data_IF_389105956653
#
_entry.id   IF_389105956653
#
_cell.length_a   1.000
_cell.length_b   1.000
_cell.length_c   1.000
_cell.angle_alpha   90.00
_cell.angle_beta   90.00
_cell.angle_gamma   90.00
#
_symmetry.space_group_name_H-M   'P 1'
#
loop_
_entity.id
_entity.type
_entity.pdbx_description
1 polymer ?
#
# COMPACT_ATOMS: atom_id res chain seq x y z
N UNK A 1 -13.92 -17.35 -24.96
CA UNK A 1 -12.73 -16.92 -25.27
C UNK A 1 -12.55 -15.99 -24.89
N UNK A 2 -13.18 -15.10 -24.12
CA UNK A 2 -12.84 -13.80 -23.69
C UNK A 2 -11.87 -13.35 -22.38
N UNK A 3 -11.48 -14.53 -21.77
CA UNK A 3 -10.63 -14.50 -20.81
C UNK A 3 -9.16 -14.47 -20.66
N UNK A 4 -8.68 -14.96 -21.57
CA UNK A 4 -7.33 -15.40 -22.01
C UNK A 4 -7.00 -13.71 -22.77
N UNK A 5 -7.61 -13.41 -23.38
CA UNK A 5 -6.80 -11.42 -23.93
C UNK A 5 -6.47 -10.91 -22.48
N UNK A 6 -7.29 -10.20 -21.56
CA UNK A 6 -6.86 -9.66 -20.34
C UNK A 6 -5.70 -10.41 -19.34
N UNK A 7 -5.44 -11.57 -19.37
CA UNK A 7 -4.44 -11.91 -18.85
C UNK A 7 -2.97 -12.22 -19.61
N UNK A 8 -3.40 -12.43 -21.09
CA UNK A 8 -2.29 -12.25 -22.01
C UNK A 8 -1.64 -10.28 -21.74
N UNK A 9 -2.50 -9.58 -21.96
CA UNK A 9 -2.17 -7.99 -21.55
C UNK A 9 -1.60 -7.81 -20.23
N UNK A 10 -1.97 -8.41 -19.00
CA UNK A 10 -1.17 -8.26 -17.83
C UNK A 10 0.12 -8.99 -17.49
N UNK A 11 0.53 -9.97 -18.90
CA UNK A 11 1.16 -10.58 -18.84
C UNK A 11 2.63 -9.95 -19.64
N UNK A 12 2.23 -9.03 -20.48
CA UNK A 12 3.08 -8.08 -21.60
C UNK A 12 3.04 -6.73 -20.79
N UNK A 13 2.08 -6.37 -19.94
CA UNK A 13 2.35 -5.25 -18.86
C UNK A 13 3.39 -5.36 -18.15
N UNK A 14 3.30 -6.74 -17.56
CA UNK A 14 4.89 -7.44 -16.56
C UNK A 14 6.45 -6.45 -17.13
N UNK A 15 5.98 -6.86 -18.48
CA UNK A 15 7.37 -6.40 -19.47
C UNK A 15 7.34 -5.04 -19.41
N UNK A 16 6.50 -4.22 -19.51
CA UNK A 16 6.00 -2.43 -19.63
C UNK A 16 6.58 -1.80 -18.27
N UNK A 17 6.00 -2.75 -17.37
CA UNK A 17 6.72 -2.13 -16.06
C UNK A 17 8.20 -2.39 -15.74
N UNK A 18 9.03 -3.43 -15.90
CA UNK A 18 10.21 -3.57 -15.91
C UNK A 18 10.48 -2.60 -17.41
N UNK A 19 10.55 -2.38 -18.53
CA UNK A 19 11.08 -1.40 -19.27
C UNK A 19 10.45 0.03 -18.98
N UNK A 20 9.69 0.80 -18.45
CA UNK A 20 9.15 1.72 -17.94
C UNK A 20 10.48 2.23 -16.58
N UNK A 21 10.87 1.15 -15.68
CA UNK A 21 12.12 0.85 -14.83
C UNK A 21 13.23 1.33 -15.60
N UNK A 22 14.07 0.40 -16.46
CA UNK A 22 14.69 0.11 -17.39
C UNK A 22 14.75 1.64 -17.97
N UNK A 23 13.91 2.39 -18.60
CA UNK A 23 14.38 3.22 -19.38
C UNK A 23 14.15 4.51 -18.31
N UNK A 24 13.58 5.07 -17.09
CA UNK A 24 13.44 5.63 -16.05
C UNK A 24 15.35 5.20 -15.45
N UNK A 25 16.16 4.47 -15.79
CA UNK A 25 16.85 4.33 -15.22
C UNK A 25 18.49 4.66 -14.84
N UNK A 26 18.88 4.96 -14.00
CA UNK A 26 20.49 5.51 -14.02
C UNK A 26 21.51 4.39 -14.86
N UNK A 27 22.63 4.29 -15.31
CA UNK A 27 23.53 3.22 -15.42
C UNK A 27 22.78 2.08 -15.67
N UNK A 28 22.08 1.81 -16.97
CA UNK A 28 21.42 0.97 -17.55
C UNK A 28 21.85 -0.41 -17.81
N UNK A 29 23.14 -0.37 -18.50
CA UNK A 29 24.33 -1.24 -18.83
C UNK A 29 24.69 -2.23 -17.85
N UNK A 30 24.24 -1.68 -16.40
CA UNK A 30 25.57 -2.36 -15.24
C UNK A 30 23.42 -2.97 -14.21
N UNK A 31 22.51 -3.40 -14.91
CA UNK A 31 21.50 -3.84 -14.20
C UNK A 31 21.96 -5.13 -14.18
N UNK A 32 21.88 -5.95 -13.03
CA UNK A 32 22.14 -7.18 -12.42
C UNK A 32 20.85 -8.04 -13.01
N UNK A 33 21.02 -8.83 -13.97
CA UNK A 33 20.08 -9.85 -14.95
C UNK A 33 19.52 -11.14 -13.58
N UNK A 34 20.60 -11.66 -12.61
CA UNK A 34 20.16 -12.44 -12.01
C UNK A 34 19.46 -11.73 -10.83
N UNK A 35 19.62 -10.43 -10.27
CA UNK A 35 18.29 -9.69 -9.31
C UNK A 35 17.35 -9.90 -9.92
N UNK A 36 16.84 -9.33 -11.36
CA UNK A 36 15.88 -9.68 -11.78
C UNK A 36 14.80 -10.48 -12.20
N UNK A 37 15.65 -11.42 -12.21
CA UNK A 37 15.46 -13.09 -13.04
C UNK A 37 14.49 -13.40 -11.70
N UNK A 38 15.43 -13.56 -10.90
CA UNK A 38 15.12 -14.23 -9.80
C UNK A 38 14.32 -13.72 -8.92
N UNK A 39 14.22 -12.40 -9.02
CA UNK A 39 12.83 -11.49 -8.08
C UNK A 39 11.94 -11.52 -8.87
N UNK A 40 11.40 -11.59 -10.41
CA UNK A 40 10.51 -11.93 -11.28
C UNK A 40 10.25 -12.81 -10.39
N UNK A 41 10.58 -14.33 -11.19
CA UNK A 41 10.23 -15.81 -10.44
C UNK A 41 10.04 -15.80 -8.97
N UNK A 42 10.46 -15.40 -7.79
CA UNK A 42 10.35 -15.74 -6.57
C UNK A 42 8.51 -14.83 -6.81
N UNK A 43 8.03 -13.45 -6.79
CA UNK A 43 7.13 -12.91 -7.43
C UNK A 43 6.17 -13.79 -7.55
N UNK A 44 6.31 -14.41 -9.00
CA UNK A 44 5.36 -15.37 -9.40
C UNK A 44 5.27 -16.77 -8.63
N UNK A 45 6.75 -17.27 -8.47
CA UNK A 45 6.09 -18.85 -7.73
C UNK A 45 5.07 -18.24 -5.85
N UNK A 46 5.18 -16.66 -5.26
CA UNK A 46 4.53 -16.05 -4.92
C UNK A 46 3.20 -16.15 -5.18
N UNK A 47 2.77 -15.37 -6.27
CA UNK A 47 1.56 -15.42 -6.91
C UNK A 47 0.96 -17.04 -7.19
N UNK A 48 1.37 -17.69 -7.61
CA UNK A 48 1.04 -19.02 -7.96
C UNK A 48 0.52 -19.79 -6.98
N UNK A 49 1.33 -19.63 -5.46
CA UNK A 49 1.56 -20.65 -4.21
C UNK A 49 0.05 -20.07 -3.75
N UNK A 50 -0.15 -18.42 -3.96
CA UNK A 50 -1.36 -17.90 -3.31
C UNK A 50 -2.74 -18.07 -3.36
N UNK A 51 -2.67 -17.35 -5.22
CA UNK A 51 -3.69 -17.23 -5.70
C UNK A 51 -3.96 -18.82 -6.53
N UNK A 52 -3.30 -19.87 -6.68
CA UNK A 52 -3.88 -20.84 -7.55
C UNK A 52 -3.38 -22.14 -6.93
N UNK A 53 -2.62 -22.35 -5.77
CA UNK A 53 -2.93 -23.48 -4.70
C UNK A 53 -4.02 -23.45 -3.64
N UNK A 54 -4.10 -25.04 -2.93
CA UNK A 54 -4.74 -25.38 -2.21
C UNK A 54 -4.47 -24.62 -0.98
N UNK A 55 -3.22 -24.51 -0.59
CA UNK A 55 -2.86 -23.57 0.23
C UNK A 55 -3.05 -22.23 0.72
N UNK A 56 -3.05 -21.68 -0.77
CA UNK A 56 -3.69 -20.17 -0.67
C UNK A 56 -4.73 -19.55 -0.74
N UNK A 57 -5.74 -20.82 -1.04
CA UNK A 57 -6.82 -20.69 -0.37
C UNK A 57 -6.95 -20.90 1.20
N UNK A 58 -6.70 -22.17 2.16
CA UNK A 58 -6.10 -21.65 3.38
C UNK A 58 -5.91 -20.96 3.45
N UNK A 59 -4.97 -20.04 3.15
CA UNK A 59 -4.19 -18.84 3.83
C UNK A 59 -4.99 -17.62 3.44
N UNK A 60 -6.23 -17.49 2.48
CA UNK A 60 -7.37 -16.52 2.51
C UNK A 60 -8.32 -16.61 3.01
N UNK A 61 -8.95 -17.75 3.44
CA UNK A 61 -9.87 -18.29 4.57
C UNK A 61 -9.22 -17.87 6.38
N UNK A 62 -7.64 -18.35 6.87
CA UNK A 62 -7.27 -18.07 7.46
C UNK A 62 -7.06 -16.43 7.84
N UNK A 63 -6.48 -15.58 6.58
CA UNK A 63 -6.41 -14.13 6.69
C UNK A 63 -7.73 -13.70 7.18
N UNK A 64 -8.92 -14.14 6.74
CA UNK A 64 -10.08 -13.39 6.61
C UNK A 64 -10.61 -13.78 8.44
N UNK A 65 -10.46 -14.87 8.16
CA UNK A 65 -11.11 -15.14 9.75
C UNK A 65 -9.99 -14.25 10.68
N UNK A 66 -8.89 -14.36 10.90
CA UNK A 66 -8.14 -13.68 11.45
C UNK A 66 -8.16 -12.16 11.76
N UNK A 67 -8.27 -11.20 10.63
CA UNK A 67 -8.85 -10.18 10.56
C UNK A 67 -10.36 -9.59 10.97
N UNK A 68 -11.07 -10.59 10.67
CA UNK A 68 -12.49 -10.80 11.17
C UNK A 68 -12.54 -10.50 12.84
N UNK A 69 -11.91 -11.08 13.30
CA UNK A 69 -11.58 -11.54 14.71
C UNK A 69 -11.12 -10.63 15.53
N UNK A 70 -9.32 -9.93 14.89
CA UNK A 70 -9.33 -8.63 14.97
C UNK A 70 -9.92 -7.58 15.17
N UNK A 71 -10.72 -7.28 14.08
CA UNK A 71 -11.59 -5.89 13.45
C UNK A 71 -12.86 -6.32 14.71
N UNK A 72 -13.79 -7.44 15.15
CA UNK A 72 -14.45 -7.05 16.16
C UNK A 72 -13.48 -7.32 17.43
N UNK A 73 -12.40 -7.56 17.71
CA UNK A 73 -11.53 -6.93 19.31
C UNK A 73 -11.40 -5.47 18.75
N UNK A 74 -10.84 -4.76 18.06
CA UNK A 74 -11.04 -3.22 17.72
C UNK A 74 -12.30 -2.96 18.04
N UNK A 75 -13.61 -3.21 17.58
CA UNK A 75 -14.35 -2.50 17.66
C UNK A 75 -15.26 -2.84 19.07
N UNK A 76 -14.84 -3.36 19.90
CA UNK A 76 -15.63 -3.54 21.17
C UNK A 76 -15.04 -2.55 22.75
N UNK A 77 -13.19 -2.00 22.02
CA UNK A 77 -12.59 -1.14 22.42
C UNK A 77 -12.93 0.17 21.84
N UNK A 78 -13.33 0.15 20.10
CA UNK A 78 -13.66 1.49 20.13
C UNK A 78 -15.18 1.55 20.40
N UNK A 79 -15.72 0.64 21.02
CA UNK A 79 -17.51 0.86 21.97
C UNK A 79 -17.22 1.24 23.19
N UNK A 80 -16.43 0.98 23.53
CA UNK A 80 -16.23 1.47 24.95
C UNK A 80 -15.85 3.01 24.82
N UNK A 81 -15.06 3.47 24.58
CA UNK A 81 -14.81 4.54 24.29
C UNK A 81 -15.71 5.44 23.60
N UNK A 82 -16.06 5.11 22.38
CA UNK A 82 -17.47 6.21 21.21
C UNK A 82 -18.79 5.90 21.73
N UNK A 83 -18.84 4.36 22.44
CA UNK A 83 -20.32 4.28 22.52
C UNK A 83 -21.21 3.52 21.09
N UNK A 84 -22.19 3.96 20.90
CA UNK A 84 -22.70 4.13 19.18
C UNK A 84 -22.38 4.93 18.51
N UNK A 85 -21.52 5.37 18.55
CA UNK A 85 -20.96 6.58 17.15
C UNK A 85 -20.17 5.59 16.15
N UNK A 86 -19.64 4.55 16.80
CA UNK A 86 -19.22 3.37 15.78
C UNK A 86 -20.12 2.47 14.99
N UNK A 87 -21.60 2.81 15.21
CA UNK A 87 -22.71 1.90 14.72
C UNK A 87 -22.81 3.15 13.34
N UNK A 88 -23.22 2.82 12.38
CA UNK A 88 -23.72 3.35 11.13
C UNK A 88 -25.07 3.24 11.04
N UNK A 89 -26.02 2.70 12.07
CA UNK A 89 -27.65 2.46 11.89
C UNK A 89 -27.41 2.52 13.65
N UNK A 90 -28.81 3.29 13.75
CA UNK A 90 -29.46 3.70 15.01
C UNK A 90 -31.12 3.04 15.19
N UNK A 91 -30.83 2.11 15.59
CA UNK A 91 -32.71 2.16 16.14
C UNK A 91 -33.04 3.21 17.79
N UNK A 92 -33.77 4.17 17.38
CA UNK A 92 -34.21 4.62 18.49
C UNK A 92 -35.43 3.96 18.75
N UNK A 93 -35.58 3.38 19.99
CA UNK A 93 -36.33 2.67 21.11
C UNK A 93 -36.54 3.91 22.02
N UNK A 94 -38.13 4.29 22.28
CA UNK A 94 -38.33 5.57 22.99
C UNK A 94 -39.85 4.49 23.58
N UNK A 95 -39.73 5.16 25.07
CA UNK A 95 -41.47 4.61 25.22
C UNK A 95 -42.37 5.86 24.91
N UNK A 96 -43.25 5.54 23.99
CA UNK A 96 -44.06 5.66 23.44
C UNK A 96 -44.26 6.22 22.26
N UNK A 97 -43.15 5.92 21.28
CA UNK A 97 -43.01 5.46 19.67
C UNK A 97 -43.77 4.31 19.79
N UNK A 98 -44.67 5.03 18.56
CA UNK A 98 -45.28 3.68 18.01
C UNK A 98 -44.33 2.77 16.74
N UNK A 99 -43.60 3.24 16.65
CA UNK A 99 -42.53 2.84 15.42
C UNK A 99 -40.92 2.96 15.67
N UNK A 100 -40.11 2.33 15.70
CA UNK A 100 -38.82 2.13 15.97
C UNK A 100 -38.41 2.90 14.66
N UNK A 101 -37.72 4.41 14.77
CA UNK A 101 -37.33 5.27 14.22
C UNK A 101 -35.61 4.23 13.53
N UNK A 102 -35.49 4.21 12.10
CA UNK A 102 -33.96 3.85 12.26
C UNK A 102 -33.35 5.30 12.03
N UNK A 103 -32.33 5.86 12.38
CA UNK A 103 -31.49 6.68 11.92
C UNK A 103 -30.39 6.54 11.52
N UNK A 104 -30.02 6.73 10.27
CA UNK A 104 -28.34 6.18 9.14
C UNK A 104 -27.91 7.26 9.49
N UNK A 105 -27.35 7.36 10.24
CA UNK A 105 -25.18 7.99 10.16
C UNK A 105 -24.73 8.07 9.22
N UNK A 106 -24.75 6.56 8.35
CA UNK A 106 -23.70 6.81 7.57
C UNK A 106 -22.04 6.14 8.54
N UNK A 107 -21.34 5.64 7.80
CA UNK A 107 -20.07 5.74 8.00
C UNK A 107 -18.94 6.78 8.47
N UNK A 108 -18.76 7.18 10.17
CA UNK A 108 -18.28 8.15 9.84
C UNK A 108 -16.43 7.08 10.87
N UNK A 109 -15.61 7.93 9.62
CA UNK A 109 -14.22 7.71 9.44
C UNK A 109 -13.74 7.53 10.57
N UNK A 110 -13.72 8.68 11.29
CA UNK A 110 -13.30 9.14 12.78
C UNK A 110 -13.16 8.13 13.73
N UNK A 111 -14.87 7.69 13.84
CA UNK A 111 -15.12 7.15 14.89
C UNK A 111 -14.90 4.94 14.84
N UNK A 112 -14.83 5.03 13.47
CA UNK A 112 -15.14 3.32 12.74
C UNK A 112 -13.88 2.70 12.58
N UNK A 113 -13.08 3.92 11.75
CA UNK A 113 -12.24 3.44 10.94
C UNK A 113 -10.15 3.67 11.60
N UNK A 114 -10.83 5.30 11.99
CA UNK A 114 -9.11 5.41 12.99
C UNK A 114 -8.72 4.48 13.97
N UNK A 115 -9.81 4.47 15.20
CA UNK A 115 -9.62 3.44 15.93
C UNK A 115 -8.92 2.20 15.60
N UNK A 116 -9.54 1.66 14.89
CA UNK A 116 -8.55 0.25 13.78
C UNK A 116 -6.93 0.60 13.90
N UNK A 117 -6.38 1.58 13.21
CA UNK A 117 -4.89 1.66 13.68
C UNK A 117 -4.59 1.96 14.52
N UNK A 118 -5.49 2.21 15.66
CA UNK A 118 -4.52 2.28 17.14
C UNK A 118 -4.68 0.92 17.73
N UNK A 119 -5.55 0.24 17.37
CA UNK A 119 -5.56 -1.40 17.82
C UNK A 119 -4.59 -2.19 17.01
N UNK A 120 -4.71 -1.94 15.76
CA UNK A 120 -3.99 -3.03 14.98
C UNK A 120 -2.21 -2.39 15.27
N UNK A 121 -1.85 -1.00 15.78
CA UNK A 121 -0.39 -0.72 15.77
C UNK A 121 -0.04 -1.12 17.03
N UNK A 122 -1.06 -1.13 18.02
CA UNK A 122 -0.91 -1.86 19.30
C UNK A 122 -0.44 -3.55 19.52
N UNK A 123 -1.72 -4.30 18.40
CA UNK A 123 -1.46 -5.55 18.28
C UNK A 123 0.28 -5.41 17.68
N UNK A 124 0.42 -4.97 16.58
CA UNK A 124 1.72 -5.22 15.96
C UNK A 124 2.94 -4.93 16.62
N UNK A 125 3.30 -4.05 17.77
CA UNK A 125 3.68 -3.82 18.48
C UNK A 125 4.01 -4.73 19.58
N UNK A 126 2.90 -5.98 19.92
CA UNK A 126 3.05 -7.29 20.67
C UNK A 126 3.74 -8.24 19.82
N UNK A 127 2.89 -8.30 18.69
CA UNK A 127 4.00 -9.67 17.53
C UNK A 127 5.25 -9.04 17.70
N UNK A 128 5.56 -8.06 17.79
CA UNK A 128 6.90 -7.64 17.58
C UNK A 128 7.88 -7.67 18.49
N UNK A 129 7.02 -7.17 19.61
CA UNK A 129 7.99 -8.10 21.09
C UNK A 129 7.95 -9.22 21.22
N UNK A 130 6.79 -10.21 21.17
CA UNK A 130 7.10 -11.54 21.26
C UNK A 130 8.22 -11.71 20.22
N UNK A 131 8.31 -11.10 19.49
CA UNK A 131 9.66 -11.88 18.34
C UNK A 131 9.18 -12.40 16.84
N UNK A 132 7.57 -13.08 17.05
CA UNK A 132 6.93 -13.54 15.97
C UNK A 132 7.39 -12.79 14.42
N UNK A 133 7.12 -11.26 14.33
CA UNK A 133 7.49 -10.33 12.94
C UNK A 133 9.08 -10.58 12.95
N UNK A 134 9.66 -11.01 13.91
CA UNK A 134 11.36 -11.02 13.43
C UNK A 134 11.71 -12.09 13.05
N UNK A 135 11.07 -13.27 13.37
CA UNK A 135 11.07 -14.72 12.52
C UNK A 135 10.65 -14.59 11.44
N UNK A 136 9.52 -14.17 10.81
CA UNK A 136 9.02 -14.08 9.24
C UNK A 136 9.79 -13.31 8.16
N UNK A 137 10.44 -12.06 8.80
CA UNK A 137 11.03 -10.97 8.12
C UNK A 137 12.46 -11.36 8.25
N UNK A 138 12.87 -12.29 8.75
CA UNK A 138 14.20 -13.36 9.03
C UNK A 138 14.16 -14.01 7.53
N UNK A 139 13.00 -14.35 7.70
CA UNK A 139 12.86 -15.92 7.18
C UNK A 139 12.84 -15.20 5.44
N UNK A 140 12.26 -14.18 4.97
CA UNK A 140 11.47 -13.42 3.59
C UNK A 140 12.67 -12.54 3.39
N UNK A 141 13.62 -11.86 4.46
CA UNK A 141 14.96 -11.18 4.08
C UNK A 141 16.05 -12.38 3.68
N UNK A 142 15.80 -13.69 4.35
CA UNK A 142 17.49 -14.61 3.47
C UNK A 142 16.94 -15.09 2.44
N UNK A 143 15.46 -15.69 2.09
CA UNK A 143 14.75 -15.86 1.26
C UNK A 143 15.08 -15.05 -0.36
N UNK A 144 14.89 -13.49 0.03
CA UNK A 144 15.55 -12.50 -1.44
C UNK A 144 16.53 -12.53 -1.31
N UNK A 145 17.65 -12.56 -0.16
CA UNK A 145 18.88 -11.90 -0.46
C UNK A 145 19.29 -12.88 -1.07
N UNK A 146 19.39 -14.11 -0.54
CA UNK A 146 19.94 -15.88 -1.13
C UNK A 146 19.27 -15.69 -2.95
N UNK A 147 18.00 -15.92 -3.19
CA UNK A 147 17.66 -15.47 -4.69
C UNK A 147 17.90 -14.89 -5.47
N UNK A 148 18.12 -13.52 -4.91
CA UNK A 148 18.42 -12.46 -6.07
C UNK A 148 19.76 -11.43 -5.38
N UNK A 149 20.56 -12.70 -4.82
CA UNK A 149 22.21 -12.09 -4.10
C UNK A 149 22.43 -10.22 -4.28
N UNK A 150 21.10 -9.74 -2.70
CA UNK A 150 21.23 -8.37 -2.40
C UNK A 150 21.57 -8.45 -1.29
N UNK A 151 22.16 -7.34 -0.87
CA UNK A 151 22.48 -7.12 0.61
C UNK A 151 21.77 -7.72 1.42
N UNK A 152 22.20 -8.18 2.66
CA UNK A 152 21.72 -8.22 3.96
C UNK A 152 20.98 -7.41 4.48
N UNK A 153 21.01 -5.76 4.30
CA UNK A 153 20.65 -4.50 5.02
C UNK A 153 19.42 -4.33 4.27
N UNK A 154 19.76 -4.15 2.78
CA UNK A 154 18.45 -3.75 1.89
C UNK A 154 17.41 -5.28 1.80
N UNK A 155 17.57 -6.52 1.77
CA UNK A 155 16.53 -7.12 1.98
C UNK A 155 15.81 -7.63 3.21
N UNK A 156 16.42 -7.12 4.56
CA UNK A 156 16.41 -7.16 5.40
C UNK A 156 15.15 -5.98 6.02
N UNK A 157 15.67 -4.51 5.24
CA UNK A 157 14.44 -3.52 5.32
C UNK A 157 13.43 -3.35 4.81
N UNK A 158 13.59 -3.83 3.22
CA UNK A 158 12.57 -4.80 2.44
C UNK A 158 11.29 -5.22 3.02
N UNK A 159 11.68 -6.52 4.11
CA UNK A 159 10.69 -7.38 4.63
C UNK A 159 10.31 -6.57 5.92
N UNK A 160 10.82 -6.05 6.51
CA UNK A 160 10.18 -5.51 7.53
C UNK A 160 9.18 -4.10 7.34
N UNK A 161 9.17 -3.61 5.80
CA UNK A 161 8.32 -2.70 5.90
C UNK A 161 6.92 -3.47 5.44
N UNK A 162 6.96 -4.53 4.93
CA UNK A 162 6.04 -5.99 4.68
C UNK A 162 5.00 -5.31 5.95
N UNK A 163 5.53 -5.38 7.57
CA UNK A 163 4.69 -5.37 8.18
C UNK A 163 4.84 -3.78 9.18
N UNK A 164 5.80 -3.50 9.28
CA UNK A 164 5.53 -1.75 9.90
C UNK A 164 5.80 -0.87 9.39
N UNK A 165 5.53 -0.10 9.17
CA UNK A 165 5.57 1.36 8.43
C UNK A 165 6.81 1.83 8.24
N UNK A 166 7.19 3.50 8.38
CA UNK A 166 8.23 3.83 8.61
C UNK A 166 9.10 3.77 10.07
N UNK A 167 8.53 2.56 10.86
CA UNK A 167 8.81 2.60 12.32
C UNK A 167 10.12 1.99 12.45
N UNK A 168 9.43 0.57 11.09
CA UNK A 168 10.74 0.09 10.81
C UNK A 168 12.38 0.15 10.86
N UNK A 169 12.79 1.51 9.94
CA UNK A 169 13.45 2.55 9.93
C UNK A 169 14.74 2.40 11.69
N UNK A 170 14.26 2.44 12.83
CA UNK A 170 14.72 2.75 14.09
C UNK A 170 15.81 1.18 14.08
N UNK A 171 14.47 0.10 13.92
CA UNK A 171 15.48 -1.45 14.04
C UNK A 171 16.42 -1.76 13.12
N UNK A 172 16.64 -0.76 11.77
CA UNK A 172 18.06 -0.71 11.29
C UNK A 172 18.68 0.36 11.18
N UNK A 173 18.72 1.29 12.01
CA UNK A 173 19.32 2.32 11.92
C UNK A 173 20.81 3.14 11.51
N UNK A 174 21.47 1.76 12.21
CA UNK A 174 22.57 1.20 12.16
C UNK A 174 23.47 1.06 10.84
N UNK A 175 22.25 0.32 9.93
CA UNK A 175 22.33 0.40 8.81
C UNK A 175 22.31 0.82 7.86
N UNK A 176 21.48 1.97 8.12
CA UNK A 176 21.11 3.00 6.76
C UNK A 176 21.88 4.12 6.95
N UNK A 177 22.64 4.25 7.81
CA UNK A 177 24.31 5.35 7.89
C UNK A 177 25.05 4.71 6.91
N UNK A 178 25.17 4.02 6.87
CA UNK A 178 26.38 3.04 5.82
C UNK A 178 25.84 2.01 4.64
N UNK A 179 24.25 2.41 4.30
CA UNK A 179 23.86 2.07 2.99
C UNK A 179 24.61 2.65 1.85
N UNK A 180 24.98 2.04 1.06
CA UNK A 180 25.38 2.23 -0.24
C UNK A 180 23.75 3.40 -0.93
N UNK A 181 24.58 4.09 -1.90
CA UNK A 181 23.25 4.99 -2.84
C UNK A 181 21.71 4.02 -3.18
N UNK A 182 22.16 2.96 -3.73
CA UNK A 182 21.86 2.03 -4.51
C UNK A 182 20.26 1.34 -3.30
N UNK A 183 21.31 0.76 -2.76
CA UNK A 183 20.59 0.04 -0.52
C UNK A 183 19.95 1.35 -0.21
N UNK A 184 20.09 2.56 0.00
CA UNK A 184 19.41 3.35 0.41
C UNK A 184 17.53 3.31 -0.74
N UNK A 185 18.27 3.82 -1.49
CA UNK A 185 16.97 3.84 -2.91
C UNK A 185 16.32 2.50 -2.71
N UNK A 186 16.50 1.22 -2.81
CA UNK A 186 16.13 -0.01 -2.29
C UNK A 186 14.84 -0.06 -1.13
N UNK A 187 15.70 0.77 -0.41
CA UNK A 187 15.10 0.64 0.94
C UNK A 187 13.66 1.88 0.97
N UNK A 188 14.01 3.26 0.02
CA UNK A 188 12.87 3.92 0.01
C UNK A 188 11.88 3.34 -0.44
N UNK A 189 11.94 2.52 -1.73
CA UNK A 189 11.33 1.68 -2.54
C UNK A 189 10.46 0.87 -2.16
N UNK A 190 11.00 0.35 -0.98
CA UNK A 190 10.46 -0.74 -0.18
C UNK A 190 9.26 -0.01 1.05
N UNK A 191 9.31 0.79 1.56
CA UNK A 191 8.52 1.54 2.29
C UNK A 191 7.51 2.11 1.12
N UNK A 192 8.01 2.51 0.23
CA UNK A 192 6.51 3.44 -0.94
C UNK A 192 5.81 2.15 -1.50
N UNK A 193 6.19 0.83 -1.80
CA UNK A 193 5.79 -0.28 -2.29
C UNK A 193 4.80 -0.69 -1.72
N UNK A 194 4.99 -1.09 -0.06
CA UNK A 194 4.44 -1.96 0.88
C UNK A 194 3.67 -1.19 1.65
N UNK A 195 3.00 -1.75 2.40
CA UNK A 195 1.90 -0.84 3.28
C UNK A 195 1.97 -1.37 4.42
N UNK A 196 1.85 -0.77 6.24
CA UNK A 196 1.99 -1.51 6.86
C UNK A 196 0.97 -2.35 7.32
N UNK A 197 1.24 -3.45 8.16
CA UNK A 197 0.25 -4.36 9.29
C UNK A 197 -0.86 -3.60 9.81
N UNK A 198 -0.37 -2.32 10.07
CA UNK A 198 -1.50 -1.51 11.34
C UNK A 198 -2.72 -0.76 10.50
N UNK A 199 -2.30 -0.38 9.23
CA UNK A 199 -3.18 -0.03 8.12
C UNK A 199 -3.92 -0.63 7.22
N UNK A 200 -3.22 -1.92 7.49
CA UNK A 200 -4.06 -2.82 6.48
C UNK A 200 -5.89 -3.18 6.87
N UNK A 201 -5.43 -3.15 8.50
CA UNK A 201 -6.88 -3.57 9.15
C UNK A 201 -7.89 -2.32 8.63
N UNK A 202 -8.01 -1.40 8.63
CA UNK A 202 -8.72 0.11 8.15
C UNK A 202 -9.06 -0.02 6.85
N UNK A 203 -8.34 -0.94 5.48
CA UNK A 203 -8.62 -1.24 4.41
C UNK A 203 -9.65 -2.41 4.23
N UNK A 204 -8.99 -3.48 5.25
CA UNK A 204 -9.72 -4.42 5.04
C UNK A 204 -11.51 -4.65 5.59
N UNK A 205 -11.49 -2.85 7.12
CA UNK A 205 -13.42 -2.64 7.09
C UNK A 205 -13.67 -1.74 6.36
N UNK A 206 -13.50 -1.34 5.05
CA UNK A 206 -13.94 -0.74 4.03
C UNK A 206 -14.42 -2.72 3.14
N UNK A 207 -13.99 -3.60 3.08
CA UNK A 207 -14.64 -4.78 2.47
C UNK A 207 -13.27 -5.06 1.10
N UNK A 208 -12.47 -4.46 1.90
CA UNK A 208 -11.26 -5.01 0.98
C UNK A 208 -10.94 -6.24 1.60
N UNK A 209 -10.72 -7.48 0.54
CA UNK A 209 -9.89 -8.79 1.16
C UNK A 209 -9.10 -8.53 1.96
N UNK A 210 -8.54 -9.40 2.82
CA UNK A 210 -7.33 -9.23 3.79
C UNK A 210 -6.84 -10.60 2.97
N UNK A 211 -6.84 -11.75 2.30
CA UNK A 211 -6.20 -12.38 1.87
C UNK A 211 -5.15 -11.72 0.61
N UNK A 212 -6.04 -10.86 -0.01
CA UNK A 212 -5.47 -10.16 -1.39
C UNK A 212 -4.49 -8.97 -1.06
N UNK A 213 -4.73 -8.19 0.00
CA UNK A 213 -4.10 -7.32 0.62
C UNK A 213 -2.56 -8.20 1.76
N UNK A 214 -2.48 -9.02 2.50
CA UNK A 214 -1.43 -10.17 2.50
C UNK A 214 -0.55 -10.39 1.63
N UNK A 215 -1.50 -10.91 0.66
CA UNK A 215 -0.62 -11.28 -0.45
C UNK A 215 0.47 -10.36 -1.62
N UNK A 216 -0.45 -9.07 -1.88
CA UNK A 216 0.05 -8.11 -2.69
C UNK A 216 1.38 -7.34 -1.41
N UNK A 217 1.10 -7.41 -0.11
CA UNK A 217 2.20 -6.58 0.64
C UNK A 217 3.45 -7.65 0.41
N UNK A 218 3.20 -8.77 0.71
CA UNK A 218 4.78 -10.16 0.89
C UNK A 218 5.30 -10.06 -0.72
N UNK A 219 4.34 -9.49 -1.75
CA UNK A 219 4.49 -10.07 -3.34
C UNK A 219 5.28 -8.82 -3.78
N UNK A 220 4.62 -7.65 -3.06
CA UNK A 220 5.93 -6.02 -2.96
C UNK A 220 7.12 -5.83 -2.92
N UNK A 221 7.29 -6.58 -1.53
CA UNK A 221 8.66 -6.94 -1.45
C UNK A 221 9.98 -6.94 -2.52
N UNK A 222 10.09 -8.25 -3.11
CA UNK A 222 11.00 -8.82 -4.12
C UNK A 222 10.16 -7.94 -5.19
N UNK A 223 9.76 -7.37 -5.52
CA UNK A 223 9.46 -5.95 -6.52
C UNK A 223 10.05 -4.87 -6.19
N UNK A 224 9.44 -4.32 -5.05
CA UNK A 224 10.40 -3.20 -4.86
C UNK A 224 11.90 -3.32 -5.12
N UNK A 225 12.28 -4.46 -4.57
CA UNK A 225 14.18 -4.83 -4.88
C UNK A 225 14.49 -4.37 -6.18
N UNK A 226 13.35 -5.62 -7.27
CA UNK A 226 13.61 -5.82 -8.83
C UNK A 226 13.64 -4.20 -9.36
N UNK A 227 12.45 -3.35 -9.12
CA UNK A 227 12.17 -1.68 -9.77
C UNK A 227 13.50 -0.88 -9.29
N UNK A 228 13.76 -0.82 -7.83
CA UNK A 228 14.55 -0.11 -7.50
C UNK A 228 16.16 -0.38 -7.68
N UNK A 229 16.30 -1.78 -8.22
CA UNK A 229 17.99 -2.38 -9.08
C UNK A 229 18.18 -2.14 -10.19
N UNK A 230 17.08 -2.07 -10.96
CA UNK A 230 16.87 -1.36 -12.26
C UNK A 230 17.35 0.23 -12.47
N UNK A 231 16.49 0.69 -11.88
CA UNK A 231 16.50 2.02 -11.71
C UNK A 231 17.81 2.78 -10.83
N UNK A 232 18.27 2.20 -9.54
CA UNK A 232 19.51 2.68 -9.31
C UNK A 232 19.98 1.44 -8.92
N UNK A 233 21.10 0.83 -10.35
CA UNK A 233 22.00 -0.42 -10.09
C UNK A 233 23.06 -0.29 -9.17
N UNK A 234 23.18 -1.46 -8.40
CA UNK A 234 24.47 -1.53 -7.25
C UNK A 234 25.78 -1.18 -8.24
N UNK A 235 26.43 -0.20 -7.67
CA UNK A 235 27.87 0.44 -8.43
C UNK A 235 28.96 0.27 -7.21
N UNK A 236 28.36 -0.13 -6.03
CA UNK A 236 29.20 -0.03 -4.69
C UNK A 236 29.27 -1.21 -3.94
N UNK A 237 30.63 -1.56 -2.87
CA UNK A 237 30.67 -2.88 -2.35
C UNK A 237 29.33 -2.55 -0.71
N UNK A 238 27.94 -3.47 -0.97
CA UNK A 238 27.48 -3.01 0.28
C UNK A 238 27.67 -3.94 1.73
N UNK A 239 28.28 -3.38 2.46
CA UNK A 239 28.84 -3.60 3.87
C UNK A 239 28.04 -4.97 4.18
N UNK A 240 27.03 -5.65 4.35
CA UNK A 240 26.09 -6.69 4.49
C UNK A 240 25.93 -7.54 3.63
N UNK A 241 27.05 -7.50 2.18
CA UNK A 241 27.04 -8.84 1.14
C UNK A 241 26.84 -9.74 1.83
N UNK A 242 26.47 -10.39 1.48
CA UNK A 242 25.83 -12.10 2.19
C UNK A 242 25.65 -12.67 4.18
N UNK A 243 25.31 -11.44 4.50
CA UNK A 243 25.21 -11.46 5.68
C UNK A 243 23.45 -10.77 5.91
N UNK A 244 22.84 -11.58 6.80
CA UNK A 244 21.84 -11.24 7.82
C UNK A 244 21.87 -11.13 9.14
N UNK A 245 22.51 -10.00 9.50
CA UNK A 245 22.61 -9.85 10.81
C UNK A 245 20.94 -9.27 11.13
N UNK A 246 20.24 -9.28 12.28
CA UNK A 246 19.00 -8.93 12.57
C UNK A 246 19.13 -8.86 14.44
N UNK A 247 19.73 -7.96 14.91
CA UNK A 247 18.98 -7.93 16.18
C UNK A 247 18.54 -6.74 16.93
N UNK A 248 16.74 -6.85 16.80
CA UNK A 248 16.01 -5.68 16.96
C UNK A 248 16.66 -4.98 18.31
N UNK A 249 16.32 -3.80 18.29
CA UNK A 249 16.44 -3.00 20.01
C UNK A 249 15.16 -3.63 20.29
N UNK A 250 15.40 -4.28 21.55
CA UNK A 250 14.09 -4.24 22.31
C UNK A 250 13.66 -3.04 23.33
N UNK A 251 13.06 -2.17 22.69
CA UNK A 251 12.84 -0.83 23.04
C UNK A 251 11.63 -0.99 24.59
N UNK A 252 10.61 -1.90 24.55
CA UNK A 252 9.96 -2.48 25.22
C UNK A 252 10.12 -3.38 26.39
N UNK A 253 9.91 -2.98 27.78
CA UNK A 253 10.13 -3.35 28.98
C UNK A 253 9.80 -5.12 28.74
N UNK A 254 8.28 -4.89 28.66
CA UNK A 254 6.99 -5.68 28.73
C UNK A 254 6.08 -6.13 27.83
N UNK A 255 4.99 -6.73 27.82
CA UNK A 255 3.87 -6.96 26.57
C UNK A 255 2.74 -5.58 27.03
N UNK A 256 2.86 -5.21 28.16
CA UNK A 256 2.20 -4.08 28.24
C UNK A 256 2.62 -2.99 28.18
N UNK A 257 4.15 -2.57 27.92
CA UNK A 257 4.61 -1.45 27.50
C UNK A 257 4.42 -1.33 25.88
N UNK A 258 4.98 -2.29 25.24
CA UNK A 258 4.90 -2.88 23.72
C UNK A 258 3.40 -2.48 23.48
N UNK A 259 2.59 -2.77 23.74
CA UNK A 259 1.02 -2.62 23.49
C UNK A 259 0.51 -0.72 23.71
N UNK A 260 1.40 -0.47 24.52
CA UNK A 260 0.75 1.05 25.03
C UNK A 260 1.43 1.85 23.81
N UNK A 261 3.26 1.61 23.71
CA UNK A 261 3.92 2.13 22.86
C UNK A 261 3.33 1.96 21.48
N UNK A 262 3.09 1.02 20.69
CA UNK A 262 2.08 0.38 19.61
C UNK A 262 0.99 1.54 19.75
N UNK A 263 -0.19 1.53 20.59
CA UNK A 263 -1.23 2.34 21.08
C UNK A 263 -0.80 3.83 20.67
N UNK A 264 -0.03 3.99 21.27
CA UNK A 264 0.68 5.97 21.40
C UNK A 264 0.75 6.01 19.83
N UNK A 265 1.69 4.49 18.93
CA UNK A 265 2.49 5.43 17.60
C UNK A 265 0.78 5.21 16.67
N UNK A 266 0.19 4.36 16.89
CA UNK A 266 -1.16 4.30 16.53
C UNK A 266 -2.33 5.02 16.46
N UNK A 267 -2.27 5.74 17.40
CA UNK A 267 -2.81 7.03 17.75
C UNK A 267 -2.20 8.09 16.63
N UNK A 268 -1.29 8.27 16.86
CA UNK A 268 -0.30 9.68 16.12
C UNK A 268 -0.48 9.60 14.66
N UNK A 269 -0.56 8.02 14.38
CA UNK A 269 -0.86 7.86 12.81
C UNK A 269 -1.79 7.69 12.39
N UNK A 270 -3.54 7.35 13.05
CA UNK A 270 -4.71 7.79 13.00
C UNK A 270 -4.90 9.19 12.78
N UNK A 271 -4.41 10.18 13.70
CA UNK A 271 -4.29 11.90 13.58
C UNK A 271 -4.01 12.13 12.64
N UNK A 272 -2.98 11.63 11.82
CA UNK A 272 -2.53 12.20 10.68
C UNK A 272 -2.81 11.81 9.33
N UNK A 273 -3.58 11.13 9.46
CA UNK A 273 -4.47 10.15 8.54
C UNK A 273 -5.99 11.29 8.79
N UNK A 274 -6.25 11.25 9.57
CA UNK A 274 -7.72 12.12 9.74
C UNK A 274 -6.92 13.82 9.26
N UNK A 275 -6.17 14.04 9.46
CA UNK A 275 -5.47 15.37 9.21
C UNK A 275 -5.09 15.60 7.34
N UNK A 276 -4.79 14.39 7.19
CA UNK A 276 -4.67 14.32 5.76
C UNK A 276 -5.96 13.89 4.99
N UNK A 277 -6.75 13.15 5.46
CA UNK A 277 -8.00 13.32 4.59
C UNK A 277 -9.21 14.61 4.84
N UNK A 278 -8.69 15.21 5.64
CA UNK A 278 -9.51 16.66 5.68
C UNK A 278 -8.58 17.78 5.15
N UNK A 279 -7.45 18.07 4.72
CA UNK A 279 -6.49 18.63 3.89
C UNK A 279 -7.03 18.50 2.32
N UNK A 280 -6.52 16.72 1.50
CA UNK A 280 -6.39 16.55 0.49
C UNK A 280 -7.56 16.35 0.02
N UNK A 281 -8.50 15.57 0.72
CA UNK A 281 -10.44 15.56 0.15
C UNK A 281 -10.83 17.19 0.25
N UNK A 282 -10.83 18.24 0.73
CA UNK A 282 -10.93 19.73 0.64
C UNK A 282 -10.25 20.43 -0.30
N UNK A 283 -8.85 20.18 -0.72
CA UNK A 283 -7.92 20.52 -1.49
C UNK A 283 -8.74 20.14 -3.19
N UNK A 284 -8.82 18.62 -3.04
CA UNK A 284 -9.17 17.79 -4.28
C UNK A 284 -10.99 18.41 -4.86
N UNK A 285 -11.88 18.78 -3.97
CA UNK A 285 -13.29 19.37 -3.65
C UNK A 285 -12.88 20.95 -4.31
N UNK A 286 -12.15 21.42 -3.62
CA UNK A 286 -11.58 22.99 -4.57
C UNK A 286 -11.32 22.62 -5.81
N UNK A 287 -10.08 21.72 -5.73
CA UNK A 287 -9.59 21.89 -7.28
C UNK A 287 -10.59 21.03 -8.41
N UNK A 288 -11.64 20.66 -8.03
CA UNK A 288 -13.08 20.08 -8.87
C UNK A 288 -13.95 21.55 -8.86
N UNK A 289 -13.75 22.57 -7.92
CA UNK A 289 -14.84 23.41 -8.41
C UNK A 289 -14.12 24.44 -8.85
N UNK A 290 -12.76 24.88 -9.19
CA UNK A 290 -12.28 25.41 -10.31
C UNK A 290 -12.47 24.80 -11.39
N UNK A 291 -12.37 23.28 -11.42
CA UNK A 291 -12.06 22.75 -13.05
C UNK A 291 -14.03 22.50 -13.27
N UNK A 292 -14.59 22.44 -12.47
CA UNK A 292 -16.25 22.63 -12.67
C UNK A 292 -16.34 23.98 -13.39
N UNK A 293 -16.08 25.08 -12.83
CA UNK A 293 -16.50 26.53 -13.42
C UNK A 293 -15.81 26.57 -14.66
N UNK A 294 -14.41 25.94 -14.85
CA UNK A 294 -14.12 25.81 -16.40
C UNK A 294 -14.92 25.19 -17.12
N UNK A 295 -15.43 24.16 -16.69
CA UNK A 295 -16.04 23.42 -17.49
C UNK A 295 -17.20 23.98 -17.69
N UNK A 296 -18.10 24.38 -17.08
CA UNK A 296 -19.72 25.11 -17.23
C UNK A 296 -19.40 25.88 -18.62
N UNK A 297 -18.60 26.50 -18.64
CA UNK A 297 -18.46 27.62 -20.38
C UNK A 297 -18.10 27.08 -21.38
N UNK A 298 -17.25 25.86 -21.22
CA UNK A 298 -17.18 24.87 -22.27
C UNK A 298 -18.50 24.01 -22.28
N UNK A 299 -18.70 23.41 -21.74
CA UNK A 299 -20.54 22.73 -21.80
C UNK A 299 -21.48 23.42 -22.26
N UNK A 300 -21.30 24.79 -21.84
CA UNK A 300 -22.12 26.03 -22.55
C UNK A 300 -22.02 26.10 -23.83
N UNK A 301 -20.96 26.07 -24.57
CA UNK A 301 -20.41 25.95 -25.82
C UNK A 301 -20.75 24.35 -26.68
N UNK A 302 -21.30 23.76 -26.21
CA UNK A 302 -21.14 22.38 -26.67
C UNK A 302 -19.97 21.96 -26.73
N UNK A 303 -19.24 21.85 -26.45
CA UNK A 303 -17.97 21.44 -26.12
C UNK A 303 -17.44 20.26 -25.66
N UNK A 304 -18.15 20.48 -24.43
CA UNK A 304 -18.03 18.97 -23.51
C UNK A 304 -19.11 18.42 -23.34
N UNK A 305 -19.81 17.18 -23.08
CA UNK A 305 -20.57 16.71 -22.79
C UNK A 305 -20.79 16.52 -21.05
N UNK A 306 -19.63 16.76 -20.27
CA UNK A 306 -19.65 16.40 -18.76
C UNK A 306 -18.79 16.97 -18.20
N UNK A 307 -18.94 17.61 -16.53
CA UNK A 307 -17.94 18.67 -15.97
C UNK A 307 -16.55 17.52 -16.03
N UNK A 308 -15.43 18.73 -15.84
CA UNK A 308 -14.66 17.75 -15.69
C UNK A 308 -13.93 17.83 -14.28
N UNK A 309 -13.24 16.85 -13.86
CA UNK A 309 -12.96 16.64 -12.98
C UNK A 309 -11.64 16.23 -12.32
N UNK A 310 -10.75 16.07 -11.16
CA UNK A 310 -9.21 15.92 -10.91
C UNK A 310 -9.77 14.17 -11.21
N UNK A 311 -10.54 13.49 -10.49
CA UNK A 311 -11.04 12.01 -10.47
C UNK A 311 -10.74 11.71 -12.33
N UNK A 312 -11.76 12.58 -12.97
CA UNK A 312 -11.77 12.07 -14.41
C UNK A 312 -10.53 12.39 -15.18
N UNK A 313 -9.61 13.45 -15.24
CA UNK A 313 -8.19 13.68 -15.20
C UNK A 313 -7.29 12.62 -15.15
N UNK A 314 -7.55 11.90 -13.80
CA UNK A 314 -6.61 11.04 -13.55
C UNK A 314 -6.90 9.27 -14.09
N UNK A 315 -8.55 9.31 -14.19
CA UNK A 315 -9.12 8.27 -14.96
C UNK A 315 -8.08 7.50 -16.53
N UNK A 316 -8.30 9.24 -17.18
CA UNK A 316 -7.90 9.31 -18.71
C UNK A 316 -6.24 9.00 -18.55
N UNK A 317 -5.47 9.26 -17.52
CA UNK A 317 -3.96 9.70 -17.69
C UNK A 317 -3.69 7.89 -17.13
N UNK A 318 -4.04 7.68 -16.33
CA UNK A 318 -4.03 6.17 -15.89
C UNK A 318 -4.71 5.20 -16.76
N UNK A 319 -5.60 5.33 -17.20
CA UNK A 319 -6.19 4.39 -17.90
C UNK A 319 -5.21 3.67 -18.87
N UNK A 320 -3.86 4.06 -19.32
CA UNK A 320 -3.27 3.03 -20.26
C UNK A 320 -2.02 2.25 -19.57
N UNK A 321 -2.12 2.66 -17.80
CA UNK A 321 -1.34 1.96 -17.26
C UNK A 321 -1.99 0.41 -16.41
N UNK A 322 -3.52 0.96 -16.02
CA UNK A 322 -4.67 -0.09 -15.79
C UNK A 322 -4.86 -0.85 -16.73
N UNK A 323 -4.93 -0.43 -18.23
CA UNK A 323 -5.34 -1.31 -19.11
C UNK A 323 -4.42 -2.73 -19.17
N UNK A 324 -2.85 -1.64 -19.21
CA UNK A 324 -1.70 -2.55 -19.15
C UNK A 324 -2.15 -3.92 -18.35
N UNK A 325 -1.87 -3.40 -17.55
CA UNK A 325 -2.35 -4.60 -15.99
C UNK A 325 -3.15 -5.53 -16.00
N UNK A 326 -4.10 -5.44 -17.13
CA UNK A 326 -5.52 -6.22 -17.42
C UNK A 326 -6.78 -5.98 -17.08
N UNK A 327 -7.06 -4.33 -17.14
CA UNK A 327 -8.56 -4.36 -16.93
C UNK A 327 -9.19 -4.91 -18.10
N UNK A 328 -10.44 -5.10 -18.11
CA UNK A 328 -11.36 -6.15 -19.02
C UNK A 328 -11.76 -4.95 -19.76
N UNK A 329 -11.98 -3.79 -19.66
CA UNK A 329 -12.53 -2.91 -20.51
C UNK A 329 -11.93 -1.89 -20.57
N UNK A 330 -12.38 -0.33 -21.87
CA UNK A 330 -11.46 0.96 -21.21
C UNK A 330 -12.14 1.84 -19.37
N UNK A 331 -13.69 1.25 -19.91
CA UNK A 331 -13.83 2.10 -18.98
C UNK A 331 -13.61 1.20 -17.23
N UNK A 332 -13.32 -0.11 -17.08
CA UNK A 332 -12.47 -0.31 -16.22
C UNK A 332 -11.72 -0.11 -15.90
N UNK A 333 -10.75 0.12 -17.35
CA UNK A 333 -9.26 0.71 -17.09
C UNK A 333 -9.36 2.13 -16.48
N UNK A 334 -10.82 2.98 -17.02
CA UNK A 334 -10.62 4.60 -16.50
C UNK A 334 -10.64 4.50 -14.91
N UNK A 335 -11.70 3.23 -13.99
CA UNK A 335 -12.45 3.16 -12.91
C UNK A 335 -11.14 3.13 -12.00
N UNK A 336 -10.20 1.90 -12.68
CA UNK A 336 -8.72 1.76 -12.25
C UNK A 336 -7.94 2.82 -11.63
N UNK A 337 -7.91 3.68 -13.14
CA UNK A 337 -7.10 4.67 -13.41
C UNK A 337 -7.57 5.86 -12.12
N UNK A 338 -8.54 5.97 -12.16
CA UNK A 338 -9.09 7.25 -11.03
C UNK A 338 -8.65 6.81 -9.98
N UNK A 339 -8.58 5.19 -9.08
CA UNK A 339 -7.73 5.31 -7.82
C UNK A 339 -6.45 5.26 -7.99
N UNK A 340 -5.37 5.28 -9.24
CA UNK A 340 -4.56 5.26 -9.24
C UNK A 340 -3.79 6.68 -9.19
N UNK A 341 -4.55 7.53 -9.59
CA UNK A 341 -4.20 8.94 -9.80
C UNK A 341 -4.88 9.77 -8.13
N UNK A 342 -6.11 9.28 -7.40
CA UNK A 342 -6.24 9.19 -6.13
C UNK A 342 -5.48 8.88 -5.15
N UNK A 343 -4.68 7.83 -5.45
CA UNK A 343 -3.83 7.32 -4.41
C UNK A 343 -2.06 8.24 -4.23
N UNK A 344 -1.65 8.41 -6.03
CA UNK A 344 -0.62 9.22 -6.26
C UNK A 344 -0.68 10.84 -5.61
N UNK A 345 -2.05 11.19 -5.54
CA UNK A 345 -2.43 12.74 -5.13
C UNK A 345 -2.40 13.15 -3.52
N UNK A 346 -3.52 12.06 -3.37
CA UNK A 346 -3.88 12.06 -1.45
C UNK A 346 -2.87 10.55 -0.98
N UNK A 347 -3.20 9.78 -1.10
CA UNK A 347 -2.83 8.66 -0.41
C UNK A 347 -3.94 7.44 -1.02
N UNK A 348 -3.46 5.98 -0.58
CA UNK A 348 -4.35 5.05 -1.20
C UNK A 348 -5.71 4.32 0.24
N UNK A 349 -5.56 5.22 0.95
CA UNK A 349 -7.04 5.09 2.31
C UNK A 349 -8.00 5.65 1.57
N UNK A 350 -7.88 6.76 0.78
CA UNK A 350 -8.79 7.87 0.10
C UNK A 350 -9.32 6.46 -1.47
N UNK A 351 -8.39 6.23 -1.59
CA UNK A 351 -8.85 4.91 -3.26
C UNK A 351 -9.44 4.27 -2.64
N UNK A 352 -8.84 3.45 -1.68
CA UNK A 352 -9.86 2.46 -1.40
C UNK A 352 -10.87 2.35 -0.69
N UNK A 353 -11.37 3.56 0.11
CA UNK A 353 -12.79 4.13 0.71
C UNK A 353 -13.44 4.09 -0.88
N UNK A 354 -13.30 4.75 -1.68
CA UNK A 354 -13.60 5.20 -2.99
C UNK A 354 -14.33 4.22 -3.49
N UNK A 355 -13.00 2.74 -4.08
CA UNK A 355 -13.54 1.79 -4.30
C UNK A 355 -14.45 1.06 -4.38
N UNK A 356 -14.11 1.00 -2.73
CA UNK A 356 -15.19 -0.03 -1.77
C UNK A 356 -16.79 0.74 -1.86
N UNK A 357 -16.97 2.13 -1.43
CA UNK A 357 -18.09 2.58 -1.21
C UNK A 357 -19.05 3.02 -2.29
N UNK A 358 -18.01 3.63 -3.26
CA UNK A 358 -18.50 4.21 -4.87
C UNK A 358 -18.58 3.12 -6.01
N UNK A 359 -17.03 2.74 -6.46
CA UNK A 359 -17.03 2.21 -7.35
C UNK A 359 -17.75 0.85 -7.70
N UNK A 360 -17.51 -0.14 -6.47
CA UNK A 360 -18.08 -1.57 -6.42
C UNK A 360 -19.84 -1.36 -6.27
N UNK A 361 -20.23 -1.10 -5.43
CA UNK A 361 -21.72 -0.43 -5.25
C UNK A 361 -22.97 -0.18 -6.55
N UNK A 362 -21.68 0.46 -7.45
CA UNK A 362 -22.43 1.46 -8.33
C UNK A 362 -22.08 0.18 -9.77
N UNK A 363 -21.57 -0.38 -9.78
CA UNK A 363 -21.37 -1.34 -10.56
C UNK A 363 -19.96 -0.86 -11.65
N UNK A 364 -19.47 0.04 -11.15
CA UNK A 364 -18.54 0.91 -12.34
C UNK A 364 -17.03 0.30 -12.36
N UNK A 365 -16.78 -1.09 -11.55
CA UNK A 365 -15.45 -1.35 -11.44
C UNK A 365 -15.75 -2.75 -11.84
N UNK A 366 -15.43 -3.55 -12.62
CA UNK A 366 -15.32 -5.37 -12.68
C UNK A 366 -15.00 -5.98 -11.12
N UNK A 367 -15.07 -7.14 -10.81
CA UNK A 367 -14.67 -7.73 -9.82
C UNK A 367 -12.68 -8.22 -10.21
N UNK A 368 -12.50 -8.23 -11.45
CA UNK A 368 -10.96 -8.04 -11.63
C UNK A 368 -10.59 -6.98 -11.91
N UNK A 369 -11.16 -5.66 -12.00
CA UNK A 369 -10.83 -4.50 -11.41
C UNK A 369 -10.05 -3.85 -10.65
N UNK A 370 -11.40 -4.81 -9.70
CA UNK A 370 -10.80 -4.78 -8.00
C UNK A 370 -9.71 -5.34 -7.54
N UNK A 371 -9.67 -6.52 -7.89
CA UNK A 371 -7.88 -7.79 -7.37
C UNK A 371 -7.11 -6.68 -8.17
N UNK A 372 -7.04 -6.48 -9.51
CA UNK A 372 -6.37 -5.29 -10.05
C UNK A 372 -5.72 -4.04 -9.07
N UNK A 373 -6.84 -3.78 -8.87
CA UNK A 373 -6.73 -2.45 -8.04
C UNK A 373 -5.92 -2.44 -6.68
N UNK A 374 -6.71 -3.62 -6.08
CA UNK A 374 -6.36 -4.14 -4.70
C UNK A 374 -4.96 -4.27 -4.72
N UNK A 375 -3.90 -4.77 -5.61
CA UNK A 375 -2.83 -5.29 -5.49
C UNK A 375 -2.31 -3.81 -6.13
N UNK A 376 -2.12 -2.85 -7.06
CA UNK A 376 -1.73 -1.81 -7.94
C UNK A 376 -1.96 -0.78 -6.55
N UNK A 377 -2.95 -0.68 -5.80
CA UNK A 377 -2.81 0.43 -4.51
C UNK A 377 -2.15 -0.13 -3.67
N UNK A 378 -1.66 -1.30 -2.90
CA UNK A 378 -0.74 -1.97 -1.79
C UNK A 378 0.17 -1.16 -1.98
N UNK A 379 0.50 0.01 -1.33
CA UNK A 379 1.42 0.63 -0.91
C UNK A 379 1.44 2.58 -0.79
N UNK A 380 2.31 2.65 0.03
CA UNK A 380 2.31 4.01 0.11
C UNK A 380 3.31 5.20 -0.81
N UNK A 381 2.94 5.13 -1.73
CA UNK A 381 3.93 5.87 -3.14
C UNK A 381 3.04 6.62 -3.14
N UNK A 382 2.94 7.62 -2.81
CA UNK A 382 1.82 9.09 -2.24
C UNK A 382 2.51 10.56 -2.28
N UNK A 383 2.03 11.30 -2.56
CA UNK A 383 2.90 12.72 -2.41
C UNK A 383 3.45 12.75 -1.07
N UNK A 384 2.25 12.73 -0.46
CA UNK A 384 2.21 12.90 1.42
C UNK A 384 3.75 11.97 1.99
N UNK A 385 4.11 10.85 1.35
CA UNK A 385 4.81 10.14 1.84
C UNK A 385 6.22 10.05 1.37
N UNK A 386 6.38 11.22 0.61
CA UNK A 386 7.86 11.99 0.31
C UNK A 386 7.87 12.78 1.93
N UNK A 387 7.98 13.09 2.45
CA UNK A 387 7.74 14.03 3.36
C UNK A 387 7.75 13.20 4.26
N UNK A 388 7.37 11.96 4.44
CA UNK A 388 7.51 11.28 5.57
C UNK A 388 8.86 10.56 5.50
N UNK A 389 9.18 10.10 4.36
CA UNK A 389 10.58 9.63 3.89
C UNK A 389 11.41 10.67 4.09
N UNK A 390 11.37 12.07 4.04
CA UNK A 390 12.21 12.81 3.94
C UNK A 390 12.57 12.78 5.39
N UNK A 391 11.64 13.49 6.20
CA UNK A 391 11.53 13.33 7.78
C UNK A 391 12.14 12.40 8.54
N UNK A 392 11.66 11.24 8.14
CA UNK A 392 11.65 10.04 8.88
C UNK A 392 13.53 9.88 8.89
N UNK A 393 13.77 9.23 7.41
CA UNK A 393 15.07 8.94 7.00
C UNK A 393 16.25 10.26 7.30
N UNK A 394 15.93 11.04 7.06
CA UNK A 394 16.66 12.62 7.45
C UNK A 394 17.26 13.20 8.79
N UNK A 395 15.93 12.51 9.26
CA UNK A 395 16.33 12.42 10.89
C UNK A 395 17.60 11.32 11.06
N UNK A 396 17.64 10.41 10.87
CA UNK A 396 18.11 9.43 11.09
C UNK A 396 19.84 9.69 10.39
N UNK A 397 19.73 10.23 9.19
CA UNK A 397 21.01 10.82 8.64
C UNK A 397 21.10 11.81 8.16
N UNK A 398 21.64 13.00 8.98
CA UNK A 398 20.91 14.64 8.31
C UNK A 398 22.01 15.05 7.61
N UNK A 399 23.05 13.88 7.57
CA UNK A 399 23.97 14.29 6.61
C UNK A 399 23.86 14.01 4.79
N UNK A 400 23.26 12.76 4.74
CA UNK A 400 22.29 12.53 3.07
C UNK A 400 21.19 13.01 3.13
N UNK A 401 20.82 14.18 4.28
CA UNK A 401 19.21 14.36 3.60
C UNK A 401 18.84 15.05 2.37
N UNK A 402 19.78 15.81 1.48
CA UNK A 402 19.63 16.25 0.62
C UNK A 402 19.39 15.00 -0.80
N UNK A 403 20.57 14.17 -0.27
CA UNK A 403 20.30 13.20 -0.97
C UNK A 403 18.70 12.13 -1.05
N UNK A 404 19.06 11.87 0.64
CA UNK A 404 17.13 10.97 0.63
C UNK A 404 16.50 12.09 0.13
N UNK A 405 16.01 13.75 0.02
CA UNK A 405 15.44 14.33 -1.01
C UNK A 405 15.09 13.88 -2.16
N UNK A 406 16.22 14.25 -3.19
CA UNK A 406 16.52 13.93 -4.63
C UNK A 406 15.98 12.46 -4.89
N UNK A 407 16.51 11.35 -4.40
CA UNK A 407 15.84 10.33 -4.11
C UNK A 407 14.26 9.83 -4.00
N UNK A 408 13.70 10.69 -3.01
CA UNK A 408 12.34 10.18 -2.42
C UNK A 408 10.85 10.40 -3.94
N UNK A 409 11.35 11.77 -4.18
CA UNK A 409 10.42 11.48 -5.69
C UNK A 409 10.32 10.37 -6.33
N UNK A 410 11.71 9.82 -6.91
CA UNK A 410 12.12 8.93 -8.02
C UNK A 410 11.75 7.07 -6.67
N UNK A 411 11.62 7.30 -5.42
CA UNK A 411 11.26 6.30 -5.06
C UNK A 411 9.45 5.89 -4.58
N UNK A 412 8.95 7.11 -5.26
CA UNK A 412 7.64 7.11 -5.48
C UNK A 412 7.48 6.50 -6.74
N UNK A 413 7.95 6.94 -7.87
CA UNK A 413 7.95 6.22 -9.04
C UNK A 413 8.10 4.73 -8.91
N UNK A 414 9.18 4.44 -8.50
CA UNK A 414 9.59 3.16 -8.27
C UNK A 414 8.76 2.35 -7.62
N UNK A 415 8.32 2.68 -6.33
CA UNK A 415 7.06 2.44 -5.77
C UNK A 415 5.94 1.92 -6.06
N UNK A 416 5.51 2.67 -7.11
CA UNK A 416 4.19 2.95 -8.42
C UNK A 416 4.75 1.61 -9.30
N UNK A 417 5.56 1.75 -9.44
CA UNK A 417 5.96 0.41 -10.46
C UNK A 417 6.02 -0.92 -9.75
N UNK A 418 6.85 -0.93 -8.97
CA UNK A 418 6.75 -1.95 -8.13
C UNK A 418 5.17 -2.81 -7.79
N UNK A 419 4.03 -2.04 -7.55
CA UNK A 419 2.86 -2.09 -7.01
C UNK A 419 1.84 -2.53 -8.43
N UNK A 420 2.43 -1.86 -9.53
CA UNK A 420 1.99 -2.41 -10.78
C UNK A 420 2.48 -3.26 -11.47
N UNK A 421 3.30 -3.91 -11.02
CA UNK A 421 4.30 -5.17 -11.45
C UNK A 421 3.67 -6.08 -10.77
N UNK A 422 3.38 -5.86 -9.10
CA UNK A 422 2.42 -7.29 -8.73
C UNK A 422 1.12 -7.27 -8.84
N UNK A 423 0.28 -5.71 -9.42
CA UNK A 423 -0.99 -5.58 -10.14
C UNK A 423 -0.82 -7.01 -11.38
N UNK A 424 -0.18 -6.71 -11.76
CA UNK A 424 0.16 -7.72 -13.66
C UNK A 424 -0.07 -8.94 -12.83
N UNK A 425 1.31 -9.40 -11.75
CA UNK A 425 0.69 -11.13 -11.68
C UNK A 425 -0.26 -11.09 -10.92
N UNK A 426 -1.26 -10.73 -10.24
CA UNK A 426 -3.27 -10.97 -9.84
C UNK A 426 -3.47 -10.62 -11.25
N UNK A 427 -3.56 -10.03 -12.02
CA UNK A 427 -4.21 -10.25 -12.93
C UNK A 427 -4.20 -11.09 -14.15
N UNK A 428 -2.75 -11.59 -14.19
CA UNK A 428 -2.51 -12.92 -15.19
C UNK A 428 -2.77 -14.13 -14.48
N UNK A 429 -3.41 -14.24 -13.28
CA UNK A 429 -3.68 -15.54 -12.93
C UNK A 429 -5.25 -15.06 -12.23
N UNK A 430 -5.86 -14.13 -12.12
CA UNK A 430 -7.21 -13.81 -11.41
C UNK A 430 -8.01 -13.61 -13.14
#
# INVERSE_FOLDING_TARGET
>A
MDDFSPRFVSFVGLFVMVGIAWALGENRRKVNLRTVVAGLALQLIFALLVLKTWYGARFFEGAEAAFSALLAASNEGAKFLFGNLISPIYELKGDGLDHSHIVVFGAVVAFQVLPIVIFFSAFAGVLYYLGITQVIVRAMARIMQKAMNTSGAESLAVALFVFLGIEATTAIIEYIRRMTRSELFTLMTGFMATIAGSVMGAYVSFGVSAGHMLAASVMSAPAAIVIAKIMIPEMEAPLTRGRVSFQPPREAVNVIDAAARGAGAGLWLALNIGAMLIAFVGLIALANIILGAGSDVLIGHQMLAEKITLQRIFGYAFSPLAWVMGATSWSDAQAVGQLLGTRLVINEFVAYDYMMKVLVPQGLISPRGVVIATYALCGFANFGSVAILIGGLGAIDPERKALIARLAVRAVVSGLLACFMTACYAGMLV
#
